data_IF_853088268351
#
_entry.id   IF_853088268351
#
_cell.length_a   1.000
_cell.length_b   1.000
_cell.length_c   1.000
_cell.angle_alpha   90.00
_cell.angle_beta   90.00
_cell.angle_gamma   90.00
#
_symmetry.space_group_name_H-M   'P 1'
#
loop_
_entity.id
_entity.type
_entity.pdbx_description
1 polymer ?
#
# COMPACT_ATOMS: atom_id res chain seq x y z
N UNK A 1 -8.17 24.82 5.08
CA UNK A 1 -7.98 23.79 4.86
C UNK A 1 -6.79 23.36 4.33
N UNK A 2 -6.45 22.03 5.39
CA UNK A 2 -5.23 21.42 5.24
C UNK A 2 -5.48 20.58 4.11
N UNK A 3 -4.89 20.92 2.92
CA UNK A 3 -4.56 19.82 1.77
C UNK A 3 -3.35 19.35 2.30
N UNK A 4 -2.63 18.10 3.07
CA UNK A 4 -2.43 17.58 3.85
C UNK A 4 -2.16 16.39 2.39
N UNK A 5 -1.92 16.62 0.91
CA UNK A 5 -1.60 15.42 0.49
C UNK A 5 -0.32 14.72 0.79
N UNK A 6 -0.05 14.57 2.64
CA UNK A 6 1.32 13.76 2.78
C UNK A 6 1.40 12.60 2.77
N UNK A 7 2.36 12.12 1.97
CA UNK A 7 2.78 10.98 2.16
C UNK A 7 3.14 9.87 3.04
N UNK A 8 2.23 9.11 2.81
CA UNK A 8 2.50 8.29 4.19
C UNK A 8 3.37 6.98 4.16
N UNK A 9 3.44 6.71 5.48
CA UNK A 9 4.78 5.69 5.42
C UNK A 9 4.37 4.21 5.52
N UNK A 10 4.45 3.06 6.02
CA UNK A 10 4.03 1.84 6.22
C UNK A 10 3.56 2.14 7.70
N UNK A 11 4.38 2.70 8.54
CA UNK A 11 3.79 3.11 10.52
C UNK A 11 2.29 3.58 10.21
N UNK A 12 1.96 4.89 8.82
CA UNK A 12 0.75 5.28 9.01
C UNK A 12 -0.05 4.69 8.90
N UNK A 13 -0.23 3.28 8.25
CA UNK A 13 -1.10 2.63 7.94
C UNK A 13 -1.91 1.85 8.63
N UNK A 14 -3.41 1.82 8.49
CA UNK A 14 -4.12 1.22 9.20
C UNK A 14 -5.19 0.12 8.55
N UNK A 15 -5.52 -0.92 9.41
CA UNK A 15 -6.96 -1.70 8.21
C UNK A 15 -8.09 -0.92 8.36
N UNK A 16 -8.62 -1.23 7.54
CA UNK A 16 -9.85 0.11 7.52
C UNK A 16 -9.48 1.85 6.79
N UNK A 17 -8.40 1.72 6.90
CA UNK A 17 -7.88 3.32 6.31
C UNK A 17 -8.23 3.76 4.55
N UNK A 18 -9.20 4.44 4.72
CA UNK A 18 -8.77 5.27 2.98
C UNK A 18 -7.84 6.00 3.00
N UNK A 19 -6.97 5.80 1.93
CA UNK A 19 -6.04 6.34 1.36
C UNK A 19 -6.07 7.08 -0.09
N UNK A 20 -5.54 7.78 -0.83
CA UNK A 20 -5.58 8.07 -1.99
C UNK A 20 -4.11 7.44 -2.43
N UNK A 21 -4.22 7.00 -3.57
CA UNK A 21 -2.85 6.36 -4.58
C UNK A 21 -1.68 6.82 -4.06
N UNK A 22 -1.64 8.61 -4.54
CA UNK A 22 -0.64 9.25 -4.40
C UNK A 22 0.16 9.09 -2.94
N UNK A 23 -0.66 9.11 -1.94
CA UNK A 23 0.01 8.87 -0.41
C UNK A 23 0.61 7.87 0.06
N UNK A 24 0.16 6.79 -0.41
CA UNK A 24 0.47 5.41 -0.60
C UNK A 24 1.74 5.31 -1.93
N UNK A 25 2.17 5.70 -2.76
CA UNK A 25 2.83 5.38 -3.66
C UNK A 25 4.26 5.64 -3.87
N UNK A 26 4.79 5.57 -2.25
CA UNK A 26 5.91 5.61 -2.29
C UNK A 26 6.71 4.73 -1.42
N UNK A 27 5.65 4.17 -0.87
CA UNK A 27 5.64 2.94 0.39
C UNK A 27 6.52 1.72 -0.56
N UNK A 28 8.08 1.87 -0.44
CA UNK A 28 8.33 0.55 -0.70
C UNK A 28 8.61 -0.30 0.32
N UNK A 29 8.74 -1.72 -0.53
CA UNK A 29 9.18 -2.83 0.43
C UNK A 29 7.72 -3.32 1.09
N UNK A 30 6.66 -3.06 0.97
CA UNK A 30 5.69 -3.35 1.47
C UNK A 30 4.01 -4.14 0.44
N UNK A 31 3.82 -4.96 0.40
CA UNK A 31 2.40 -5.01 0.17
C UNK A 31 1.20 -4.70 0.67
N UNK A 32 0.66 -3.84 -0.07
CA UNK A 32 -0.92 -3.34 0.81
C UNK A 32 -1.68 -3.47 -0.17
N UNK A 33 -2.46 -4.84 0.70
CA UNK A 33 -3.97 -5.12 0.09
C UNK A 33 -4.77 -4.49 0.13
N UNK A 34 -5.06 -4.32 -1.14
CA UNK A 34 -6.39 -2.80 -1.20
C UNK A 34 -7.70 -3.59 -1.25
N UNK A 35 -8.69 -3.36 -0.85
CA UNK A 35 -10.52 -3.38 -0.91
C UNK A 35 -10.85 -3.39 -2.77
N UNK A 36 -10.81 -3.80 -3.80
CA UNK A 36 -11.02 -4.25 -4.80
C UNK A 36 -11.87 -3.07 -5.33
N UNK A 37 -13.27 -2.78 -4.93
CA UNK A 37 -14.44 -2.57 -5.01
C UNK A 37 -14.12 -1.29 -4.80
N UNK A 38 -13.14 -0.39 -3.58
CA UNK A 38 -12.94 1.05 -4.24
C UNK A 38 -11.45 1.30 -4.55
N UNK A 39 -10.98 0.71 -5.53
CA UNK A 39 -9.39 0.31 -6.20
C UNK A 39 -9.66 1.59 -7.32
N UNK A 40 -11.23 1.88 -7.90
CA UNK A 40 -10.63 2.61 -8.91
C UNK A 40 -12.04 4.44 -8.39
N UNK A 41 -12.03 4.20 -7.03
CA UNK A 41 -11.95 5.83 -6.61
C UNK A 41 -11.33 6.65 -6.24
N UNK A 42 -11.72 7.76 -6.32
CA UNK A 42 -10.54 8.75 -5.34
C UNK A 42 -10.07 8.14 -4.15
N UNK A 43 -10.19 7.11 -3.25
CA UNK A 43 -9.54 6.83 -2.24
C UNK A 43 -10.04 5.54 -2.05
N UNK A 44 -9.04 4.84 -1.43
CA UNK A 44 -8.45 3.40 -1.42
C UNK A 44 -8.76 2.73 -0.12
N UNK A 45 -9.50 1.76 0.29
CA UNK A 45 -9.51 1.11 1.49
C UNK A 45 -8.52 0.34 1.96
N UNK A 46 -7.73 0.07 2.61
CA UNK A 46 -6.63 -0.33 3.07
C UNK A 46 -7.08 -1.81 3.42
N UNK A 47 -6.45 -3.37 3.78
CA UNK A 47 -7.62 -4.53 3.80
C UNK A 47 -6.63 -4.97 4.82
N UNK A 48 -5.19 -5.03 4.45
CA UNK A 48 -3.81 -5.46 5.21
C UNK A 48 -2.81 -5.04 4.06
N UNK A 49 -1.41 -4.84 4.93
CA UNK A 49 -0.22 -4.58 4.58
C UNK A 49 0.96 -5.43 5.76
N UNK A 50 1.53 -5.41 4.52
CA UNK A 50 3.34 -6.32 5.05
C UNK A 50 4.10 -6.02 4.78
N UNK A 51 5.11 -6.36 5.17
CA UNK A 51 6.39 -6.93 4.28
C UNK A 51 6.67 -8.27 3.94
N UNK A 52 7.83 -8.40 3.33
CA UNK A 52 8.27 -9.70 2.97
C UNK A 52 8.49 -10.88 4.23
N UNK A 53 8.89 -10.25 5.90
CA UNK A 53 9.01 -10.65 6.82
C UNK A 53 8.06 -11.18 7.46
N UNK A 54 7.57 -10.31 7.40
CA UNK A 54 5.23 -10.09 8.45
C UNK A 54 4.78 -10.68 7.37
N UNK A 55 4.91 -11.21 6.39
CA UNK A 55 3.53 -11.29 5.80
C UNK A 55 3.15 -12.72 5.73
N UNK A 56 1.73 -12.59 6.22
CA UNK A 56 0.81 -13.86 6.46
C UNK A 56 -0.27 -14.50 5.61
N UNK A 57 0.26 -15.85 5.22
CA UNK A 57 -0.47 -16.23 4.33
C UNK A 57 -1.91 -16.90 4.63
N UNK A 58 -1.97 -16.96 6.30
CA UNK A 58 -3.80 -17.52 6.18
C UNK A 58 -4.10 -16.16 6.43
N UNK A 59 -3.83 -15.03 6.89
CA UNK A 59 -4.28 -13.65 6.19
C UNK A 59 -4.91 -13.39 5.01
N UNK A 60 -4.03 -13.48 4.11
CA UNK A 60 -3.85 -13.39 2.72
C UNK A 60 -5.32 -14.33 2.00
N UNK A 61 -5.52 -15.08 2.49
CA UNK A 61 -6.36 -16.41 2.45
C UNK A 61 -7.25 -15.71 2.51
N UNK A 62 -7.78 -15.44 4.08
CA UNK A 62 -9.00 -14.69 4.80
C UNK A 62 -9.58 -13.94 3.93
N UNK A 63 -8.58 -12.80 3.52
CA UNK A 63 -9.09 -11.45 2.55
C UNK A 63 -9.24 -11.87 1.53
N UNK A 64 -8.38 -12.97 0.45
CA UNK A 64 -9.10 -13.41 -0.93
C UNK A 64 -10.39 -13.91 -0.82
N UNK A 65 -10.92 -15.40 0.21
CA UNK A 65 -11.92 -15.58 0.68
C UNK A 65 -12.99 -14.72 0.45
N UNK A 66 -12.54 -13.72 1.76
CA UNK A 66 -13.59 -12.16 1.92
C UNK A 66 -14.05 -11.66 0.64
N UNK A 67 -13.51 -10.82 0.24
CA UNK A 67 -13.07 -10.06 -1.18
C UNK A 67 -13.03 -10.57 -2.67
N UNK A 68 -12.68 -11.91 -2.79
CA UNK A 68 -12.56 -12.06 -4.12
C UNK A 68 -11.26 -12.48 -4.10
N UNK A 69 -10.94 -11.73 -5.54
CA UNK A 69 -9.56 -11.55 -6.48
C UNK A 69 -9.55 -10.23 -5.84
N UNK A 70 -8.30 -9.80 -4.82
CA UNK A 70 -7.54 -9.31 -4.16
C UNK A 70 -6.92 -8.11 -5.47
N UNK A 71 -6.85 -7.00 -4.83
CA UNK A 71 -5.87 -5.90 -5.64
C UNK A 71 -4.61 -5.59 -4.86
N UNK A 72 -3.31 -5.57 -5.04
CA UNK A 72 -2.52 -5.44 -4.57
C UNK A 72 -1.33 -3.99 -4.91
N UNK A 73 -0.93 -3.42 -4.08
CA UNK A 73 0.59 -2.08 -4.66
C UNK A 73 1.40 -3.19 -3.99
N UNK A 74 2.60 -3.42 -4.83
CA UNK A 74 3.57 -3.67 -4.44
C UNK A 74 4.62 -2.76 -5.05
N UNK A 75 5.80 -2.43 -4.26
CA UNK A 75 6.69 -1.71 -4.51
C UNK A 75 8.00 -2.27 -3.97
N UNK A 76 8.52 -2.76 -4.74
CA UNK A 76 10.05 -3.23 -4.27
C UNK A 76 10.82 -2.70 -3.97
N UNK A 77 11.75 -2.90 -2.74
CA UNK A 77 12.47 -2.02 -2.01
C UNK A 77 13.95 -1.50 -2.76
N UNK A 78 13.84 -2.11 -3.75
CA UNK A 78 15.28 -1.75 -4.51
C UNK A 78 14.76 -0.67 -5.39
N UNK A 79 13.44 0.16 -5.57
CA UNK A 79 13.14 1.23 -6.13
C UNK A 79 13.34 2.36 -5.14
N UNK A 80 13.53 1.81 -4.01
CA UNK A 80 13.21 2.72 -2.58
C UNK A 80 14.10 4.37 -2.99
N UNK A 81 15.68 3.82 -3.74
CA UNK A 81 16.77 4.80 -4.42
C UNK A 81 16.69 4.15 -5.57
N UNK A 82 16.32 5.35 -6.75
CA UNK A 82 16.83 5.80 -7.57
C UNK A 82 16.90 7.40 -7.66
N UNK A 83 17.17 8.00 -6.60
CA UNK A 83 17.13 9.48 -6.55
C UNK A 83 18.34 9.84 -6.10
N UNK A 84 19.12 9.18 -6.34
CA UNK A 84 20.75 9.71 -6.14
C UNK A 84 21.42 9.13 -7.66
N UNK A 85 20.82 10.09 -8.69
CA UNK A 85 21.90 10.06 -10.19
C UNK A 85 22.30 11.22 -9.99
N UNK A 86 23.43 11.76 -9.54
CA UNK A 86 23.75 13.00 -9.64
C UNK A 86 25.37 12.91 -8.86
N UNK A 87 26.30 13.41 -9.49
CA UNK A 87 27.09 13.81 -10.55
C UNK A 87 28.59 13.77 -10.55
N UNK A 88 29.18 12.97 -11.07
CA UNK A 88 30.98 13.22 -12.09
C UNK A 88 31.18 12.28 -12.82
#
# INVERSE_FOLDING_TARGET
MVKSNKKLTIDDLSVGMKVKFEQISDIYGAWIYINPKTAHDEYIEVLYFCTDETRDEAKIDAITKKYGKISVIYQPEFYRDDEEVFDD
#
